data_IF_442957272178
#
_entry.id   IF_442957272178
#
_cell.length_a   1.000
_cell.length_b   1.000
_cell.length_c   1.000
_cell.angle_alpha   90.00
_cell.angle_beta   90.00
_cell.angle_gamma   90.00
#
_symmetry.space_group_name_H-M   'P 1'
#
loop_
_entity.id
_entity.type
_entity.pdbx_description
1 polymer ?
#
# COMPACT_ATOMS: atom_id res chain seq x y z
N UNK A 1 32.31 15.53 -5.87
CA UNK A 1 33.75 14.87 -6.04
C UNK A 1 33.79 12.94 -4.99
N UNK A 2 34.79 12.41 -5.69
CA UNK A 2 35.03 10.80 -5.58
C UNK A 2 35.23 10.47 -4.07
N UNK A 3 34.77 9.67 -3.35
CA UNK A 3 34.76 9.44 -2.19
C UNK A 3 34.79 7.58 -2.30
N UNK A 4 35.49 7.15 -1.19
CA UNK A 4 35.72 5.68 -0.68
C UNK A 4 35.00 5.32 0.15
N UNK A 5 34.53 4.10 0.70
CA UNK A 5 33.99 3.67 1.79
C UNK A 5 33.66 2.23 1.41
N UNK A 6 33.48 1.61 2.45
CA UNK A 6 32.78 0.23 2.61
C UNK A 6 31.28 -0.19 2.29
N UNK A 7 30.84 -1.32 1.86
CA UNK A 7 29.50 -1.63 1.94
C UNK A 7 29.19 -2.42 2.73
N UNK A 8 28.12 -1.83 4.10
CA UNK A 8 28.11 -2.54 5.21
C UNK A 8 26.96 -3.33 5.14
N UNK A 9 25.80 -3.10 3.95
CA UNK A 9 24.51 -3.91 3.71
C UNK A 9 24.19 -3.49 2.41
N UNK A 10 23.26 -5.39 1.98
CA UNK A 10 22.68 -4.84 0.58
C UNK A 10 21.82 -5.84 0.77
N UNK A 11 20.81 -4.96 0.31
CA UNK A 11 19.06 -6.23 0.20
C UNK A 11 18.79 -6.53 -0.79
N UNK A 12 19.25 -7.47 -1.56
CA UNK A 12 18.95 -8.42 -2.97
C UNK A 12 17.34 -8.15 -3.59
N UNK A 13 16.34 -8.50 -2.64
CA UNK A 13 15.02 -8.33 -3.10
C UNK A 13 14.75 -6.99 -4.03
N UNK A 14 15.64 -5.62 -2.77
CA UNK A 14 14.81 -4.38 -2.95
C UNK A 14 16.27 -3.30 -3.86
N UNK A 15 16.96 -4.46 -3.98
CA UNK A 15 18.03 -3.75 -5.07
C UNK A 15 18.84 -2.67 -4.87
N UNK A 16 18.71 -2.34 -3.59
CA UNK A 16 19.77 -1.26 -2.72
C UNK A 16 20.80 -1.22 -1.61
N UNK A 17 21.32 -0.82 -1.36
CA UNK A 17 22.18 -1.44 -0.30
C UNK A 17 22.93 0.20 0.34
N UNK A 18 23.46 0.23 1.59
CA UNK A 18 24.28 1.20 2.03
C UNK A 18 25.92 1.65 2.35
N UNK A 19 26.67 2.41 2.01
CA UNK A 19 28.20 2.57 2.14
C UNK A 19 28.59 3.38 3.56
N UNK A 20 29.49 2.23 4.17
CA UNK A 20 30.13 3.87 5.39
C UNK A 20 31.74 4.07 4.70
N UNK A 21 31.56 5.22 4.50
CA UNK A 21 32.72 6.36 4.25
C UNK A 21 33.22 7.17 5.72
N UNK A 22 34.02 7.36 5.97
CA UNK A 22 34.46 7.83 7.28
C UNK A 22 34.49 9.61 7.14
N UNK A 23 34.44 9.60 5.60
CA UNK A 23 34.26 11.24 6.12
C UNK A 23 32.60 12.16 5.88
N UNK A 24 31.86 10.80 6.19
CA UNK A 24 30.54 11.29 6.68
C UNK A 24 29.65 10.18 7.74
N UNK A 25 29.48 10.87 8.11
CA UNK A 25 29.06 10.26 9.60
C UNK A 25 27.54 9.45 9.49
N UNK A 26 26.99 9.39 8.46
CA UNK A 26 25.56 8.70 8.59
C UNK A 26 25.87 7.81 7.19
N UNK A 27 25.26 6.45 7.00
CA UNK A 27 25.92 5.59 6.24
C UNK A 27 24.58 6.07 4.25
N UNK A 28 25.67 6.16 3.63
CA UNK A 28 25.02 6.95 2.34
C UNK A 28 24.80 5.27 1.76
N UNK A 29 22.75 6.04 1.38
CA UNK A 29 22.45 5.11 0.36
C UNK A 29 22.90 4.79 -1.44
N UNK A 30 22.77 3.95 -1.30
CA UNK A 30 22.68 3.52 -2.94
C UNK A 30 21.76 2.19 -3.69
N UNK A 31 21.54 2.28 -4.94
CA UNK A 31 20.94 1.54 -5.62
C UNK A 31 21.84 0.67 -6.54
N UNK A 32 20.75 -0.53 -6.84
CA UNK A 32 21.96 -1.39 -8.19
C UNK A 32 21.83 -0.73 -9.52
N UNK A 33 20.89 0.52 -9.78
CA UNK A 33 20.89 1.32 -11.04
C UNK A 33 21.92 2.66 -10.50
N UNK A 34 22.47 2.65 -9.74
CA UNK A 34 23.41 3.92 -9.03
C UNK A 34 25.49 3.38 -9.47
N UNK A 35 25.07 1.68 -9.68
CA UNK A 35 26.65 0.92 -9.82
C UNK A 35 26.94 1.42 -11.49
N UNK A 36 28.04 0.99 -11.51
CA UNK A 36 28.42 1.13 -12.51
C UNK A 36 28.53 -0.21 -13.14
N UNK A 37 27.93 -0.28 -14.13
CA UNK A 37 27.61 -1.85 -15.26
C UNK A 37 26.56 -2.38 -14.54
N UNK A 38 25.38 -2.01 -13.48
CA UNK A 38 24.47 -2.72 -12.93
C UNK A 38 24.97 -3.74 -11.88
N UNK A 39 25.71 -4.03 -11.70
CA UNK A 39 27.02 -5.08 -11.03
C UNK A 39 26.73 -4.38 -9.53
N UNK A 40 26.20 -5.58 -8.73
CA UNK A 40 26.25 -5.15 -7.20
C UNK A 40 27.41 -5.48 -6.30
N UNK A 41 28.46 -4.59 -5.85
CA UNK A 41 29.16 -4.53 -5.15
C UNK A 41 28.91 -5.78 -4.00
N UNK A 42 29.36 -6.76 -3.99
CA UNK A 42 30.01 -7.49 -2.80
C UNK A 42 29.82 -6.93 -1.40
N UNK A 43 29.06 -7.56 -0.01
CA UNK A 43 29.18 -7.21 1.25
C UNK A 43 30.31 -7.02 1.60
N UNK A 44 30.79 -5.92 2.74
CA UNK A 44 32.62 -5.76 2.85
C UNK A 44 33.39 -5.22 1.66
N UNK A 45 33.11 -4.68 0.52
CA UNK A 45 33.70 -4.24 -0.76
C UNK A 45 34.34 -3.09 -0.83
N UNK A 46 35.54 -2.88 -0.95
CA UNK A 46 35.29 -1.07 -0.92
C UNK A 46 35.09 -0.65 -2.20
N UNK A 47 34.75 0.81 -2.53
CA UNK A 47 33.44 1.15 -3.72
C UNK A 47 34.25 2.41 -3.58
N UNK A 48 34.54 2.75 -5.01
CA UNK A 48 34.42 4.63 -5.09
C UNK A 48 33.51 4.38 -5.31
N UNK A 49 32.48 6.31 -5.05
CA UNK A 49 31.48 6.44 -5.40
C UNK A 49 31.39 8.06 -5.74
N UNK A 50 30.33 8.86 -6.20
CA UNK A 50 30.28 10.43 -5.93
C UNK A 50 29.16 10.47 -4.86
N UNK A 51 29.54 11.02 -3.98
CA UNK A 51 28.43 11.38 -3.03
C UNK A 51 27.39 12.74 -3.96
N UNK A 52 25.93 12.62 -3.85
CA UNK A 52 25.28 13.61 -3.99
C UNK A 52 24.14 13.63 -2.97
N UNK A 53 23.88 15.04 -2.94
CA UNK A 53 22.81 14.80 -1.73
C UNK A 53 21.36 15.02 -2.31
N UNK A 54 19.91 14.41 -2.11
CA UNK A 54 18.84 14.59 -2.78
C UNK A 54 17.46 15.00 -2.11
N UNK A 55 17.81 16.54 -1.99
CA UNK A 55 16.49 17.12 -1.67
C UNK A 55 15.71 16.88 -0.33
N UNK A 56 16.00 16.41 1.04
CA UNK A 56 15.35 15.90 1.72
C UNK A 56 15.24 14.41 2.14
N UNK A 57 16.05 13.77 1.50
CA UNK A 57 16.54 12.24 1.37
C UNK A 57 18.01 11.32 1.83
N UNK A 58 18.76 12.35 2.21
CA UNK A 58 20.01 12.47 3.08
C UNK A 58 21.10 12.02 1.89
N UNK A 59 22.20 11.56 1.82
CA UNK A 59 23.05 11.33 1.26
C UNK A 59 23.40 9.97 0.17
N UNK A 60 23.75 10.57 -0.79
CA UNK A 60 22.96 8.86 -1.84
C UNK A 60 24.51 9.10 -2.68
N UNK A 61 24.74 7.86 -2.83
CA UNK A 61 25.96 7.45 -3.70
C UNK A 61 25.40 6.86 -5.30
N UNK A 62 26.23 7.32 -6.33
CA UNK A 62 26.34 7.35 -7.76
C UNK A 62 27.44 7.08 -8.32
N UNK A 63 27.36 6.01 -9.38
CA UNK A 63 28.42 5.44 -9.99
C UNK A 63 29.38 4.58 -9.05
N UNK A 64 28.74 3.57 -8.73
CA UNK A 64 29.37 3.29 -7.44
C UNK A 64 30.43 2.49 -8.44
N UNK A 65 31.77 1.91 -8.02
CA UNK A 65 32.59 1.31 -8.57
C UNK A 65 33.17 0.59 -7.58
N UNK A 66 33.69 -1.01 -7.78
CA UNK A 66 34.12 -1.24 -6.97
C UNK A 66 35.56 -1.23 -6.91
N UNK A 67 36.58 -1.13 -6.11
CA UNK A 67 37.90 -1.00 -6.21
C UNK A 67 38.98 -1.87 -6.62
N UNK A 68 38.42 -3.33 -5.91
CA UNK A 68 39.33 -4.07 -6.37
C UNK A 68 38.72 -5.59 -6.74
N UNK A 69 39.44 -5.64 -7.95
CA UNK A 69 38.71 -6.85 -8.69
C UNK A 69 39.22 -7.79 -8.37
N UNK A 70 38.40 -8.53 -7.14
CA UNK A 70 38.11 -10.12 -7.21
C UNK A 70 38.73 -10.47 -8.14
N UNK A 71 39.69 -11.54 -7.90
CA UNK A 71 40.37 -12.61 -9.16
C UNK A 71 38.98 -13.79 -9.11
N UNK A 72 38.75 -13.44 -10.46
CA UNK A 72 37.46 -14.32 -10.94
C UNK A 72 36.97 -15.87 -10.88
N UNK A 73 37.84 -16.36 -9.53
CA UNK A 73 37.63 -17.73 -9.34
C UNK A 73 36.47 -17.63 -7.44
N UNK A 74 36.73 -16.48 -6.96
CA UNK A 74 35.96 -16.61 -5.77
C UNK A 74 34.73 -16.96 -5.76
N UNK A 75 34.03 -15.42 -6.57
CA UNK A 75 32.71 -15.57 -7.00
C UNK A 75 32.19 -16.93 -7.14
N UNK A 76 32.65 -17.90 -8.73
CA UNK A 76 32.02 -18.76 -8.95
C UNK A 76 32.32 -19.72 -7.97
N UNK A 77 33.29 -19.65 -7.26
CA UNK A 77 33.37 -20.89 -6.00
C UNK A 77 32.13 -20.62 -5.09
N UNK A 78 31.92 -19.44 -4.58
CA UNK A 78 31.02 -19.05 -3.51
C UNK A 78 29.49 -19.42 -4.15
N UNK A 79 29.23 -18.99 -5.82
CA UNK A 79 28.11 -19.17 -5.99
C UNK A 79 27.23 -21.00 -6.51
N UNK A 80 28.77 -21.72 -6.61
CA UNK A 80 28.67 -23.52 -6.64
C UNK A 80 28.61 -24.12 -5.47
N UNK A 81 29.20 -23.03 -4.13
CA UNK A 81 28.87 -24.16 -2.93
C UNK A 81 27.47 -23.06 -2.33
N UNK A 82 26.53 -22.16 -2.98
CA UNK A 82 25.76 -21.51 -2.71
C UNK A 82 24.72 -22.67 -3.37
N UNK A 83 24.83 -23.23 -4.66
CA UNK A 83 24.02 -23.63 -5.47
C UNK A 83 24.05 -24.96 -4.47
N UNK A 84 25.01 -25.50 -4.14
CA UNK A 84 25.00 -26.97 -3.66
C UNK A 84 24.44 -26.74 -1.94
N UNK A 85 24.72 -25.65 -1.58
CA UNK A 85 23.80 -25.45 -0.24
C UNK A 85 22.51 -25.23 -0.51
N UNK A 86 21.59 -24.55 -1.48
CA UNK A 86 20.16 -24.46 -2.02
C UNK A 86 19.83 -25.95 -2.68
N UNK A 87 20.53 -27.02 -2.80
CA UNK A 87 19.89 -28.01 -3.08
C UNK A 87 20.21 -29.21 -2.35
N UNK A 88 21.02 -28.54 -0.88
CA UNK A 88 20.47 -29.45 0.20
C UNK A 88 20.04 -29.18 1.10
N UNK A 89 19.43 -27.98 1.31
CA UNK A 89 18.68 -27.39 2.44
C UNK A 89 17.27 -28.20 2.37
N UNK A 90 17.17 -28.85 3.53
CA UNK A 90 15.75 -29.90 3.78
C UNK A 90 14.64 -28.79 3.42
N UNK A 91 13.47 -29.30 2.52
CA UNK A 91 12.57 -28.74 2.54
C UNK A 91 11.96 -28.51 3.83
N UNK A 92 12.62 -27.22 4.38
CA UNK A 92 11.69 -26.88 5.72
C UNK A 92 10.95 -25.62 4.52
N UNK A 93 9.49 -26.40 4.38
CA UNK A 93 7.92 -26.33 4.33
C UNK A 93 8.00 -24.84 4.91
N UNK A 94 8.47 -23.68 4.42
CA UNK A 94 7.71 -22.53 5.19
C UNK A 94 6.12 -22.84 5.40
N UNK A 95 5.77 -23.40 6.29
CA UNK A 95 4.07 -22.98 6.97
C UNK A 95 4.37 -21.46 6.69
N UNK A 96 3.92 -21.24 5.71
CA UNK A 96 3.08 -19.92 5.49
C UNK A 96 2.33 -19.74 6.81
N UNK A 97 3.09 -19.27 7.77
CA UNK A 97 1.51 -18.51 8.48
C UNK A 97 1.34 -17.23 7.31
N UNK A 98 0.41 -17.70 7.08
CA UNK A 98 -0.68 -17.08 6.49
C UNK A 98 -0.53 -15.15 7.15
N UNK A 99 0.44 -14.10 6.67
CA UNK A 99 -0.12 -13.00 7.06
C UNK A 99 -1.51 -12.70 6.69
N UNK A 100 -2.10 -12.92 7.53
CA UNK A 100 -3.08 -11.78 7.65
C UNK A 100 -4.12 -11.64 5.62
N UNK A 101 -4.13 -13.04 5.06
CA UNK A 101 -4.80 -12.45 3.88
C UNK A 101 -6.24 -13.45 4.46
N UNK A 102 -7.02 -12.80 5.32
CA UNK A 102 -8.47 -12.27 4.98
C UNK A 102 -8.85 -12.13 3.83
N UNK A 103 -10.47 -12.94 3.22
CA UNK A 103 -10.45 -13.09 1.82
C UNK A 103 -10.36 -11.77 0.96
N UNK A 104 -9.74 -11.37 0.82
CA UNK A 104 -9.90 -9.92 -0.19
C UNK A 104 -11.59 -10.26 -0.68
N UNK A 105 -12.31 -9.14 -0.20
CA UNK A 105 -13.85 -9.62 -0.43
C UNK A 105 -14.28 -9.52 -2.22
N UNK A 106 -14.94 -10.78 -2.07
CA UNK A 106 -15.36 -11.39 -3.26
C UNK A 106 -15.96 -9.82 -3.80
N UNK A 107 -15.73 -9.45 -5.32
CA UNK A 107 -16.73 -8.60 -5.89
C UNK A 107 -17.91 -8.58 -5.44
N UNK A 108 -18.36 -10.36 -5.65
CA UNK A 108 -20.12 -10.64 -5.35
C UNK A 108 -20.49 -10.11 -4.46
N UNK A 109 -19.89 -10.10 -2.60
CA UNK A 109 -20.16 -9.87 -1.44
C UNK A 109 -20.55 -8.47 -1.50
N UNK A 110 -19.33 -7.64 -2.03
CA UNK A 110 -19.47 -5.88 -1.88
C UNK A 110 -20.89 -5.41 -2.86
N UNK A 111 -21.20 -5.82 -3.80
CA UNK A 111 -22.35 -6.13 -5.35
C UNK A 111 -23.22 -6.24 -4.27
N UNK A 112 -23.87 -7.21 -3.40
CA UNK A 112 -24.98 -7.50 -2.69
C UNK A 112 -25.00 -6.37 -2.07
N UNK A 113 -24.14 -6.10 -1.29
CA UNK A 113 -24.19 -5.14 0.17
C UNK A 113 -24.60 -3.89 -0.41
N UNK A 114 -24.45 -3.30 -1.83
CA UNK A 114 -24.95 -2.27 -2.66
C UNK A 114 -25.96 -1.98 -3.26
N UNK A 115 -26.97 -3.51 -3.21
CA UNK A 115 -28.10 -3.74 -3.82
C UNK A 115 -28.56 -3.83 -2.09
N UNK A 116 -28.76 -4.13 -0.97
CA UNK A 116 -29.12 -4.17 -0.20
C UNK A 116 -29.00 -2.67 0.46
N UNK A 117 -28.09 -1.98 0.55
CA UNK A 117 -28.14 -0.36 0.63
C UNK A 117 -29.04 -0.09 -0.43
N UNK A 118 -29.42 -0.05 -1.71
CA UNK A 118 -30.28 0.80 -2.37
C UNK A 118 -31.54 -0.01 -2.28
N UNK A 119 -31.82 -1.48 -1.85
CA UNK A 119 -33.10 -1.70 -1.64
C UNK A 119 -33.61 -0.73 -0.12
N UNK A 120 -32.74 -0.90 0.79
CA UNK A 120 -33.06 0.41 2.28
C UNK A 120 -33.26 1.67 1.94
N UNK A 121 -32.90 2.13 0.88
CA UNK A 121 -33.33 3.83 0.20
C UNK A 121 -34.15 3.87 -0.49
N UNK A 122 -34.42 2.68 -1.64
CA UNK A 122 -35.84 2.72 -2.29
C UNK A 122 -37.23 2.45 -1.36
N UNK A 123 -36.94 1.83 -0.25
CA UNK A 123 -38.04 1.29 0.77
C UNK A 123 -38.17 2.27 1.90
N UNK A 124 -37.40 2.70 2.15
CA UNK A 124 -37.17 4.22 2.69
C UNK A 124 -38.22 5.18 2.50
N UNK A 125 -37.90 5.64 1.10
CA UNK A 125 -38.21 6.74 0.20
C UNK A 125 -39.87 5.99 0.42
N UNK A 126 -40.20 4.88 -0.18
CA UNK A 126 -41.80 4.80 -0.54
C UNK A 126 -42.22 5.02 0.91
N UNK A 127 -42.09 4.46 1.69
CA UNK A 127 -42.27 4.45 3.17
C UNK A 127 -42.78 5.74 3.77
N UNK A 128 -42.09 7.11 3.19
CA UNK A 128 -41.97 8.23 3.28
C UNK A 128 -41.18 8.67 4.49
N UNK A 129 -40.59 8.12 4.95
CA UNK A 129 -39.19 7.98 6.02
C UNK A 129 -38.00 8.65 5.59
N UNK A 130 -37.66 8.94 4.33
CA UNK A 130 -36.41 9.04 4.11
C UNK A 130 -36.83 10.28 2.79
N UNK A 131 -36.67 12.11 3.07
CA UNK A 131 -37.24 12.38 2.43
C UNK A 131 -36.17 12.68 1.30
N UNK A 132 -36.84 13.39 -0.23
CA UNK A 132 -36.45 13.02 -1.52
C UNK A 132 -34.69 13.95 -1.36
N UNK A 133 -34.71 14.83 -0.89
CA UNK A 133 -33.36 15.32 -0.20
C UNK A 133 -31.93 14.76 -0.09
N UNK A 134 -32.27 13.70 1.32
CA UNK A 134 -31.62 13.02 1.34
C UNK A 134 -31.02 11.89 0.32
N UNK A 135 -31.88 11.58 -0.68
CA UNK A 135 -31.43 10.67 -1.75
C UNK A 135 -30.72 11.08 -2.63
N UNK A 136 -30.90 12.91 -2.51
CA UNK A 136 -30.14 13.67 -3.73
C UNK A 136 -28.41 13.84 -3.07
N UNK A 137 -28.70 14.15 -1.54
CA UNK A 137 -27.30 13.95 -0.92
C UNK A 137 -26.36 13.09 -0.69
N UNK A 138 -27.24 11.68 -0.67
CA UNK A 138 -26.75 10.18 -1.29
C UNK A 138 -25.66 10.53 -2.69
N UNK A 139 -26.69 10.83 -3.65
CA UNK A 139 -25.74 10.62 -4.67
C UNK A 139 -24.86 11.61 -4.85
N UNK A 140 -24.92 12.82 -4.38
CA UNK A 140 -23.64 13.97 -3.93
C UNK A 140 -22.25 13.46 -3.22
N UNK A 141 -22.81 12.64 -2.15
CA UNK A 141 -22.05 11.76 -1.79
C UNK A 141 -20.98 11.34 -2.40
N UNK A 142 -21.84 10.22 -3.23
CA UNK A 142 -21.08 9.62 -4.29
C UNK A 142 -20.54 10.16 -4.80
N UNK A 143 -20.58 10.91 -5.88
CA UNK A 143 -20.34 11.58 -6.76
C UNK A 143 -19.10 12.15 -6.44
N UNK A 144 -18.49 12.69 -5.07
CA UNK A 144 -17.93 13.54 -4.24
C UNK A 144 -16.58 12.28 -4.31
N UNK A 145 -17.28 11.69 -3.33
CA UNK A 145 -16.08 10.36 -3.13
C UNK A 145 -15.44 9.78 -4.26
N UNK A 146 -15.95 9.64 -5.66
CA UNK A 146 -15.14 9.07 -6.83
C UNK A 146 -14.70 10.02 -6.92
N UNK A 147 -15.59 11.50 -7.09
CA UNK A 147 -14.21 12.65 -7.49
C UNK A 147 -12.74 12.61 -6.42
N UNK A 148 -12.82 12.40 -5.51
CA UNK A 148 -11.82 12.54 -4.59
C UNK A 148 -10.49 11.33 -4.89
N UNK A 149 -11.02 10.08 -5.12
CA UNK A 149 -10.10 9.33 -5.77
C UNK A 149 -9.84 9.53 -6.52
N UNK A 150 -10.37 10.55 -7.65
CA UNK A 150 -9.90 10.86 -9.12
C UNK A 150 -8.59 11.70 -8.72
N UNK A 151 -8.99 12.66 -8.20
CA UNK A 151 -8.06 13.99 -8.26
C UNK A 151 -6.72 13.50 -7.18
N UNK A 152 -7.12 12.20 -6.24
CA UNK A 152 -5.66 11.57 -5.61
C UNK A 152 -4.93 10.81 -6.61
N UNK A 153 -5.51 10.56 -7.43
CA UNK A 153 -4.87 9.51 -8.72
C UNK A 153 -4.15 10.58 -9.75
N UNK A 154 -4.73 11.98 -10.12
CA UNK A 154 -4.72 12.68 -10.62
C UNK A 154 -3.06 13.16 -9.98
N UNK A 155 -3.05 13.51 -8.55
CA UNK A 155 -1.99 14.04 -7.90
C UNK A 155 -0.71 13.32 -8.02
N UNK A 156 -0.59 12.19 -7.56
CA UNK A 156 0.28 11.10 -7.76
C UNK A 156 1.06 10.83 -9.30
N UNK A 157 -0.23 11.14 -9.80
CA UNK A 157 1.07 10.70 -11.64
C UNK A 157 1.62 12.28 -11.76
N UNK A 158 1.11 13.25 -11.32
CA UNK A 158 2.17 15.17 -11.21
C UNK A 158 2.75 14.50 -9.97
N UNK A 159 3.47 13.70 -9.23
CA UNK A 159 4.77 14.13 -8.41
C UNK A 159 3.88 14.97 -7.53
N UNK A 160 3.06 15.50 -6.88
CA UNK A 160 2.45 16.00 -6.09
C UNK A 160 2.27 15.63 -4.72
N UNK A 161 2.05 16.55 -3.55
CA UNK A 161 1.99 15.84 -2.05
C UNK A 161 0.57 14.76 -1.86
N UNK A 162 1.01 13.90 -1.39
CA UNK A 162 -0.58 12.89 -1.46
C UNK A 162 -1.58 13.66 -0.11
N UNK A 163 -2.88 13.24 -0.13
CA UNK A 163 -3.66 13.23 0.40
C UNK A 163 -3.79 12.55 1.36
N UNK A 164 -3.88 13.26 2.67
CA UNK A 164 -3.78 12.13 3.79
C UNK A 164 -5.09 10.85 4.06
N UNK A 165 -4.89 10.31 4.85
CA UNK A 165 -5.95 8.82 4.71
C UNK A 165 -7.32 9.25 5.66
N UNK A 166 -6.87 10.54 6.41
CA UNK A 166 -8.43 10.41 7.08
C UNK A 166 -9.17 10.96 6.22
N UNK A 167 -9.60 11.85 4.95
CA UNK A 167 -10.30 12.40 4.30
C UNK A 167 -10.88 11.23 3.85
N UNK A 168 -10.54 9.90 3.63
CA UNK A 168 -10.95 8.56 2.52
C UNK A 168 -11.94 7.80 3.55
N UNK A 169 -11.57 8.00 5.07
CA UNK A 169 -12.47 7.19 5.87
C UNK A 169 -13.94 8.10 6.11
N UNK A 170 -14.09 9.50 5.73
CA UNK A 170 -15.23 10.08 6.29
C UNK A 170 -15.77 9.89 5.57
N UNK A 171 -15.90 9.53 3.73
CA UNK A 171 -16.59 9.81 2.81
C UNK A 171 -17.30 7.99 2.57
N UNK A 172 -16.50 7.36 3.22
CA UNK A 172 -17.19 6.03 3.48
C UNK A 172 -18.10 5.74 4.76
N UNK A 173 -17.69 6.15 5.46
CA UNK A 173 -18.90 6.83 6.80
C UNK A 173 -20.21 7.54 6.17
N UNK A 174 -20.17 8.50 4.99
CA UNK A 174 -21.06 9.16 5.11
C UNK A 174 -21.83 8.58 3.39
N UNK A 175 -21.97 7.25 3.08
CA UNK A 175 -22.66 6.54 2.61
C UNK A 175 -22.14 6.14 1.10
N UNK A 176 -20.59 6.96 0.77
CA UNK A 176 -19.78 6.71 -0.83
C UNK A 176 -19.29 5.20 -0.88
N UNK A 177 -19.66 4.17 -0.02
CA UNK A 177 -18.71 3.36 -0.10
C UNK A 177 -18.72 2.37 -1.32
N UNK A 178 -20.06 2.43 -2.17
CA UNK A 178 -19.93 1.81 -3.40
C UNK A 178 -19.31 2.63 -4.36
N UNK A 179 -19.08 3.73 -4.20
CA UNK A 179 -18.46 4.69 -5.40
C UNK A 179 -16.70 4.87 -4.86
N UNK A 180 -16.56 4.71 -4.04
CA UNK A 180 -15.44 4.21 -3.08
C UNK A 180 -14.68 2.66 -4.17
N UNK A 181 -15.39 1.71 -3.54
CA UNK A 181 -15.32 0.30 -3.95
C UNK A 181 -15.20 0.61 -5.54
N UNK A 182 -16.21 1.16 -6.49
CA UNK A 182 -16.02 1.70 -7.92
C UNK A 182 -14.52 2.38 -8.35
N UNK A 183 -14.71 3.23 -7.45
CA UNK A 183 -13.59 3.88 -7.51
C UNK A 183 -11.66 3.05 -7.22
N UNK A 184 -11.77 2.59 -6.50
CA UNK A 184 -10.92 1.28 -6.48
C UNK A 184 -10.77 0.21 -7.32
N UNK A 185 -11.57 -0.26 -8.07
CA UNK A 185 -11.47 -1.04 -9.20
C UNK A 185 -10.74 -0.64 -10.31
N UNK A 186 -11.86 0.80 -10.48
CA UNK A 186 -10.97 1.55 -11.55
C UNK A 186 -10.26 2.16 -11.64
N UNK A 187 -9.54 2.45 -10.41
CA UNK A 187 -8.19 2.90 -10.82
C UNK A 187 -7.19 2.23 -9.99
N UNK A 188 -7.32 0.92 -10.26
CA UNK A 188 -6.20 -0.14 -9.86
C UNK A 188 -5.51 0.52 -9.03
N UNK A 189 -5.13 1.37 -7.37
CA UNK A 189 -4.73 1.99 -6.80
C UNK A 189 -4.76 1.02 -5.35
N UNK A 190 -3.62 0.65 -4.70
CA UNK A 190 -3.00 0.23 -3.48
C UNK A 190 -4.72 -1.04 -2.40
N UNK A 191 -4.77 -1.83 -2.93
CA UNK A 191 -6.01 -2.44 -2.38
C UNK A 191 -5.37 -3.58 -1.17
N UNK A 192 -3.88 -3.40 -1.09
CA UNK A 192 -3.05 -4.31 0.22
C UNK A 192 -3.14 -3.89 1.55
N UNK A 193 -3.49 -2.83 1.68
CA UNK A 193 -2.96 -2.32 3.40
C UNK A 193 -4.27 -2.79 3.99
N UNK A 194 -4.02 -3.64 4.88
CA UNK A 194 -5.07 -4.63 5.71
C UNK A 194 -5.70 -3.52 6.66
N UNK A 195 -5.21 -2.46 7.36
CA UNK A 195 -5.60 -1.84 7.99
C UNK A 195 -6.75 -0.88 7.24
N UNK A 196 -6.49 -0.79 6.28
CA UNK A 196 -7.62 0.20 5.34
C UNK A 196 -8.85 -0.44 4.94
N UNK A 197 -8.53 -1.45 4.72
CA UNK A 197 -9.16 -2.44 4.24
C UNK A 197 -10.81 -2.68 5.64
N UNK A 198 -10.05 -2.76 6.90
CA UNK A 198 -10.94 -3.42 8.22
C UNK A 198 -11.74 -1.89 8.51
N UNK A 199 -11.11 -0.61 8.26
CA UNK A 199 -11.84 0.45 9.04
C UNK A 199 -12.78 0.70 7.60
N UNK A 200 -12.63 0.45 6.42
CA UNK A 200 -14.13 0.67 5.13
C UNK A 200 -14.79 -0.16 5.43
N UNK A 201 -14.74 -1.87 6.05
CA UNK A 201 -15.58 -2.82 6.90
C UNK A 201 -16.88 -2.02 7.44
N UNK A 202 -16.00 -1.65 8.33
CA UNK A 202 -16.17 -1.26 9.69
C UNK A 202 -17.38 0.34 9.51
N UNK A 203 -16.82 0.82 8.27
CA UNK A 203 -17.71 1.97 7.72
C UNK A 203 -19.23 1.49 7.26
N UNK A 204 -19.00 0.51 6.27
CA UNK A 204 -20.24 -0.35 5.60
C UNK A 204 -20.79 -0.87 6.56
N UNK A 205 -20.71 -1.61 7.54
CA UNK A 205 -21.84 -2.46 8.61
C UNK A 205 -22.17 -0.98 9.36
N UNK A 206 -21.25 -0.46 10.19
CA UNK A 206 -21.74 1.02 10.85
C UNK A 206 -22.90 1.65 10.17
N UNK A 207 -22.94 2.50 8.63
CA UNK A 207 -23.95 2.49 7.80
C UNK A 207 -25.03 1.86 7.68
N UNK A 208 -24.69 0.23 7.49
CA UNK A 208 -25.92 -0.45 6.87
C UNK A 208 -27.30 -0.71 8.07
N UNK A 209 -26.27 -0.84 9.27
CA UNK A 209 -26.86 -1.12 10.86
C UNK A 209 -27.58 0.55 10.98
N UNK A 210 -27.43 1.77 11.10
CA UNK A 210 -27.64 3.11 11.59
C UNK A 210 -28.41 3.18 10.33
N UNK A 211 -28.87 2.92 8.92
CA UNK A 211 -29.98 3.09 8.26
C UNK A 211 -30.94 1.94 8.25
N UNK A 212 -30.59 0.64 8.63
CA UNK A 212 -31.57 -0.37 8.88
C UNK A 212 -32.24 0.21 9.81
N UNK A 213 -31.90 0.50 11.06
CA UNK A 213 -32.14 1.14 12.47
C UNK A 213 -33.33 2.04 12.51
N UNK A 214 -32.63 3.19 11.44
CA UNK A 214 -33.38 4.46 10.75
C UNK A 214 -34.87 3.78 10.08
N UNK A 215 -34.75 3.08 9.22
CA UNK A 215 -35.90 2.38 8.32
C UNK A 215 -37.05 1.39 9.23
N UNK A 216 -36.30 0.86 9.97
CA UNK A 216 -37.35 -0.09 11.04
C UNK A 216 -37.42 0.31 12.18
N UNK A 217 -37.56 1.38 12.64
CA UNK A 217 -37.30 2.43 14.23
C UNK A 217 -38.45 1.55 14.76
N UNK A 218 -39.61 2.23 14.39
CA UNK A 218 -41.01 1.60 14.54
C UNK A 218 -41.07 -0.04 15.21
N UNK A 219 -40.22 -0.80 14.57
CA UNK A 219 -40.32 -2.18 14.55
C UNK A 219 -39.22 -2.62 15.51
N UNK A 220 -38.69 -1.73 16.11
CA UNK A 220 -37.07 -2.36 16.66
C UNK A 220 -37.52 -1.69 17.92
N UNK A 221 -38.05 -0.14 18.39
CA UNK A 221 -38.53 0.38 19.10
C UNK A 221 -38.94 -0.35 20.53
N UNK A 222 -39.77 -1.04 19.77
CA UNK A 222 -40.64 -2.01 21.29
C UNK A 222 -39.88 -3.19 21.81
N UNK A 223 -38.96 -3.74 20.84
CA UNK A 223 -38.13 -4.72 21.57
C UNK A 223 -36.95 -4.47 22.23
N UNK A 224 -36.58 -3.06 22.53
CA UNK A 224 -35.66 -2.51 22.88
C UNK A 224 -35.87 -2.21 24.54
N UNK A 225 -37.33 -1.79 24.59
CA UNK A 225 -38.05 -1.57 26.04
C UNK A 225 -39.05 -2.80 26.50
N UNK A 226 -38.66 -4.11 25.94
CA UNK A 226 -39.04 -5.04 26.70
C UNK A 226 -38.25 -5.36 28.03
#
# INVERSE_FOLDING_TARGET
>A
MKKQGKVVRWDDQRGFGFIRCNATSQDIFFHIRDCAGGIQPPVNSTVEFEEIHVGGKGPRAMAVRTMQAYPSGAAARHDRLRNQARSRSPHVTHRRTTSQDGPAPSAMGVGSLTLIWLLLLVWGALQHRIPPIALAGAFVINALTFFAYWVDKHAARKGQWRTKEDTLHLFGLSGGWPAARLAQQVLRHKTVKPGFQAMYWLTVWVHLAALGAYVFWDRIKPLLNS
#
